data_IF_896958620000
#
_entry.id   IF_896958620000
#
_cell.length_a   1.000
_cell.length_b   1.000
_cell.length_c   1.000
_cell.angle_alpha   90.00
_cell.angle_beta   90.00
_cell.angle_gamma   90.00
#
_symmetry.space_group_name_H-M   'P 1'
#
loop_
_entity.id
_entity.type
_entity.pdbx_description
1 polymer ?
#
# COMPACT_ATOMS: atom_id res chain seq x y z
N UNK A 1 27.78 -49.62 16.23
CA UNK A 1 27.18 -48.66 15.50
C UNK A 1 26.31 -47.33 15.82
N UNK A 2 26.51 -46.46 15.56
CA UNK A 2 26.38 -44.97 16.35
C UNK A 2 24.61 -44.98 16.31
N UNK A 3 23.64 -44.67 16.96
CA UNK A 3 22.69 -44.04 17.37
C UNK A 3 22.65 -42.69 17.41
N UNK A 4 22.69 -42.00 16.47
CA UNK A 4 22.99 -40.73 16.62
C UNK A 4 21.42 -39.69 16.87
N UNK A 5 21.24 -38.94 18.12
CA UNK A 5 20.35 -38.56 18.31
C UNK A 5 19.99 -36.97 17.86
N UNK A 6 18.82 -36.58 17.30
CA UNK A 6 18.69 -35.85 16.57
C UNK A 6 16.67 -35.19 16.76
N UNK A 7 16.35 -35.13 17.87
CA UNK A 7 14.45 -34.34 18.07
C UNK A 7 14.88 -33.00 18.40
N UNK A 8 15.09 -32.44 17.35
CA UNK A 8 14.92 -31.06 17.50
C UNK A 8 14.91 -30.28 15.95
N UNK A 9 13.45 -30.48 15.59
CA UNK A 9 12.77 -29.76 14.68
C UNK A 9 11.55 -29.89 15.19
N UNK A 10 11.29 -28.28 14.66
CA UNK A 10 9.67 -27.80 14.72
C UNK A 10 9.34 -26.49 16.07
N UNK A 11 10.21 -25.81 16.65
CA UNK A 11 10.23 -24.61 16.76
C UNK A 11 10.42 -23.49 15.86
N UNK A 12 9.79 -23.65 15.09
CA UNK A 12 8.77 -22.64 14.22
C UNK A 12 7.78 -22.25 15.06
N UNK A 13 8.57 -21.10 15.97
CA UNK A 13 7.36 -20.37 16.95
C UNK A 13 6.95 -19.12 15.51
N UNK A 14 5.81 -19.08 14.56
CA UNK A 14 5.43 -18.58 13.93
C UNK A 14 5.58 -16.88 14.12
N UNK A 15 6.05 -16.13 14.07
CA UNK A 15 6.28 -14.40 14.20
C UNK A 15 4.91 -14.14 13.18
N UNK A 16 3.87 -14.26 13.95
CA UNK A 16 2.45 -13.53 13.51
C UNK A 16 2.73 -12.35 12.75
N UNK A 17 3.74 -11.94 11.48
CA UNK A 17 4.11 -10.57 11.22
C UNK A 17 2.56 -9.96 10.89
N UNK A 18 2.66 -8.57 11.55
CA UNK A 18 1.64 -8.19 10.79
C UNK A 18 1.14 -7.95 9.71
N UNK A 19 -0.70 -8.40 9.00
CA UNK A 19 -0.92 -8.09 8.07
C UNK A 19 -1.05 -6.77 8.00
N UNK A 20 -0.61 -5.72 6.39
CA UNK A 20 -0.72 -5.00 6.52
C UNK A 20 -2.63 -4.75 6.04
N UNK A 21 -3.42 -3.86 6.55
CA UNK A 21 -4.91 -3.80 5.81
C UNK A 21 -5.07 -3.43 4.88
N UNK A 22 -5.59 -3.60 4.16
CA UNK A 22 -5.56 -3.16 2.68
C UNK A 22 -7.13 -2.84 2.48
N UNK A 23 -7.64 -1.39 1.94
CA UNK A 23 -9.06 -1.58 1.60
C UNK A 23 -9.66 -2.41 0.00
N UNK A 24 -10.60 -2.91 0.16
CA UNK A 24 -11.49 -2.98 -1.03
C UNK A 24 -11.51 -1.93 -1.37
N UNK A 25 -11.72 -1.84 -3.13
CA UNK A 25 -11.65 -0.66 -4.06
C UNK A 25 -13.46 -1.23 -4.25
N UNK A 26 -13.98 0.05 -3.63
CA UNK A 26 -15.46 0.30 -3.55
C UNK A 26 -15.62 1.50 -4.37
N UNK A 27 -15.96 1.04 -5.81
CA UNK A 27 -16.26 1.96 -7.12
C UNK A 27 -17.48 1.64 -7.91
N UNK A 28 -18.44 2.08 -8.21
CA UNK A 28 -19.31 1.29 -9.07
C UNK A 28 -19.04 2.15 -10.78
N UNK A 29 -17.95 2.69 -10.76
CA UNK A 29 -17.60 3.05 -12.21
C UNK A 29 -16.72 2.13 -12.97
N UNK A 30 -17.32 1.22 -13.51
CA UNK A 30 -16.56 0.18 -14.51
C UNK A 30 -15.55 0.70 -14.93
N UNK A 31 -15.22 1.85 -16.03
CA UNK A 31 -13.90 1.99 -15.97
C UNK A 31 -12.79 1.69 -15.15
N UNK A 32 -13.36 2.93 -14.15
CA UNK A 32 -12.38 2.68 -12.99
C UNK A 32 -11.85 1.16 -12.41
N UNK A 33 -13.10 0.92 -12.20
CA UNK A 33 -12.56 -1.00 -11.68
C UNK A 33 -11.89 -1.61 -12.92
N UNK A 34 -11.94 -1.57 -13.83
CA UNK A 34 -10.95 -2.01 -14.98
C UNK A 34 -10.12 -1.86 -15.12
N UNK A 35 -9.37 -0.23 -14.91
CA UNK A 35 -8.14 0.71 -14.95
C UNK A 35 -7.61 -0.23 -13.62
N UNK A 36 -7.50 -0.54 -12.35
CA UNK A 36 -7.39 -0.91 -11.21
C UNK A 36 -7.18 -2.25 -11.19
N UNK A 37 -8.07 -2.99 -11.92
CA UNK A 37 -8.20 -4.38 -12.24
C UNK A 37 -6.25 -5.09 -12.67
N UNK A 38 -6.00 -6.06 -12.02
CA UNK A 38 -4.41 -6.77 -12.08
C UNK A 38 -3.81 -5.40 -11.17
N UNK A 39 -3.87 -4.33 -10.76
CA UNK A 39 -3.22 -3.46 -9.81
C UNK A 39 -2.67 -4.08 -8.42
N UNK A 40 -1.91 -4.39 -7.90
CA UNK A 40 -1.04 -4.71 -6.53
C UNK A 40 -0.21 -3.48 -5.98
N UNK A 41 -0.26 -3.73 -4.79
CA UNK A 41 0.72 -2.56 -4.48
C UNK A 41 1.14 -3.48 -2.92
N UNK A 42 2.33 -2.98 -2.09
CA UNK A 42 2.91 -3.28 -0.63
C UNK A 42 3.14 -2.01 -0.34
N UNK A 43 3.27 -1.70 0.79
CA UNK A 43 3.35 -0.55 1.82
C UNK A 43 4.30 -1.46 2.87
N UNK A 44 6.03 -0.83 2.93
CA UNK A 44 6.64 -1.10 3.93
C UNK A 44 7.39 0.35 4.30
N UNK A 45 7.25 0.66 5.15
CA UNK A 45 8.65 2.11 6.18
C UNK A 45 8.10 3.06 5.00
N UNK A 46 7.07 3.73 5.53
CA UNK A 46 6.97 4.88 4.39
C UNK A 46 6.26 4.57 2.88
N UNK A 47 7.01 3.82 2.23
CA UNK A 47 7.17 3.55 0.92
C UNK A 47 5.84 2.46 0.43
N UNK A 48 5.53 2.89 -0.60
CA UNK A 48 4.36 1.96 -1.43
C UNK A 48 5.10 1.44 -2.56
N UNK A 49 5.08 0.44 -2.91
CA UNK A 49 5.43 -0.22 -4.16
C UNK A 49 4.60 -0.56 -4.67
N UNK A 50 4.16 0.00 -5.67
CA UNK A 50 3.13 0.10 -7.03
C UNK A 50 3.60 -0.87 -8.09
N UNK A 51 2.72 -2.33 -8.32
CA UNK A 51 2.89 -2.77 -9.26
C UNK A 51 1.52 -3.28 -10.71
N UNK A 52 1.98 -3.16 -12.04
CA UNK A 52 0.80 -3.19 -12.75
C UNK A 52 0.51 -4.24 -13.80
N UNK A 53 0.16 -4.98 -13.04
CA UNK A 53 -0.36 -6.42 -13.71
C UNK A 53 -1.57 -6.37 -14.32
N UNK A 54 -1.66 -5.36 -14.67
CA UNK A 54 -3.61 -5.28 -15.50
C UNK A 54 -3.39 -4.86 -16.54
N UNK A 55 -4.42 -4.89 -17.56
CA UNK A 55 -4.65 -4.66 -18.90
C UNK A 55 -4.16 -3.35 -19.53
N UNK A 56 -3.76 -1.91 -18.72
CA UNK A 56 -3.71 -1.05 -19.26
C UNK A 56 -2.35 -0.18 -18.78
N UNK A 57 -1.70 0.23 -19.88
CA UNK A 57 -0.40 1.30 -19.34
C UNK A 57 -1.48 2.59 -18.70
N UNK A 58 -0.77 2.82 -17.31
CA UNK A 58 -1.04 4.29 -16.52
C UNK A 58 -0.50 5.20 -16.28
N UNK A 59 -1.24 6.61 -16.35
CA UNK A 59 -0.78 8.08 -16.23
C UNK A 59 -0.43 8.52 -15.09
N UNK A 60 -1.35 8.08 -14.17
CA UNK A 60 -1.53 8.22 -12.86
C UNK A 60 -1.86 7.58 -12.02
N UNK A 61 -1.54 7.31 -10.73
CA UNK A 61 -1.98 6.52 -9.55
C UNK A 61 -1.84 7.14 -8.12
N UNK A 62 -2.99 7.16 -7.57
CA UNK A 62 -2.83 7.85 -6.17
C UNK A 62 -3.08 6.67 -5.38
N UNK A 63 -2.45 6.26 -4.48
CA UNK A 63 -2.87 5.32 -2.94
C UNK A 63 -3.20 6.02 -1.88
N UNK A 64 -4.03 6.39 -1.00
CA UNK A 64 -3.99 6.87 0.14
C UNK A 64 -3.80 5.92 1.14
N UNK A 65 -3.46 6.92 2.46
CA UNK A 65 -3.48 5.80 3.99
C UNK A 65 -4.16 6.62 4.56
N UNK A 66 -4.52 6.05 5.63
CA UNK A 66 -5.93 6.26 6.64
C UNK A 66 -5.30 5.59 7.69
N UNK A 67 -5.42 6.33 9.39
CA UNK A 67 -5.60 5.46 10.43
C UNK A 67 -7.14 4.89 11.11
N UNK A 68 -7.21 3.47 11.16
CA UNK A 68 -7.82 3.04 12.23
C UNK A 68 -8.33 3.50 13.54
N UNK A 69 -7.60 4.03 14.31
CA UNK A 69 -7.57 4.80 15.35
C UNK A 69 -7.10 6.61 15.25
N UNK A 70 -6.74 6.71 14.31
CA UNK A 70 -6.30 8.24 14.31
C UNK A 70 -7.09 8.74 13.18
N UNK A 71 -8.72 9.93 12.92
CA UNK A 71 -9.22 10.42 12.52
C UNK A 71 -8.38 10.87 11.52
N UNK A 72 -7.90 11.73 12.03
CA UNK A 72 -7.07 13.05 11.32
C UNK A 72 -5.95 12.63 10.53
N UNK A 73 -5.47 11.73 10.76
CA UNK A 73 -4.32 11.14 9.72
C UNK A 73 -5.03 10.89 8.46
N UNK A 74 -3.75 11.08 7.66
CA UNK A 74 -4.33 11.24 6.08
C UNK A 74 -2.55 11.08 5.24
N UNK A 75 -2.74 10.17 4.61
CA UNK A 75 -1.08 9.45 4.09
C UNK A 75 -1.94 9.80 2.22
N UNK A 76 -0.48 9.99 1.53
CA UNK A 76 -0.68 10.11 0.09
C UNK A 76 0.37 9.47 -0.34
N UNK A 77 0.36 8.53 -1.38
CA UNK A 77 1.86 8.32 -2.67
C UNK A 77 0.91 8.29 -3.78
N UNK A 78 2.16 9.29 -4.79
CA UNK A 78 1.94 9.37 -6.06
C UNK A 78 2.48 9.17 -6.86
N UNK A 79 1.96 8.15 -8.09
CA UNK A 79 2.88 7.97 -8.78
C UNK A 79 2.52 8.79 -10.39
N UNK A 80 2.83 9.16 -10.73
CA UNK A 80 2.99 10.65 -11.73
C UNK A 80 3.53 10.34 -13.13
N UNK A 81 4.50 9.40 -13.41
CA UNK A 81 5.41 9.04 -14.40
C UNK A 81 4.73 8.37 -15.43
N UNK A 82 3.62 7.31 -14.80
CA UNK A 82 3.07 6.63 -15.71
C UNK A 82 3.51 5.16 -15.25
N UNK A 83 3.11 4.06 -15.32
CA UNK A 83 3.54 3.10 -15.03
C UNK A 83 2.95 1.93 -16.12
N UNK A 84 4.06 1.69 -17.09
CA UNK A 84 3.77 0.45 -17.69
C UNK A 84 3.20 -1.00 -17.65
N UNK A 85 2.01 -1.44 -18.48
CA UNK A 85 1.61 -3.10 -18.12
C UNK A 85 3.41 -3.99 -17.96
N UNK A 86 3.33 -4.68 -16.92
CA UNK A 86 4.26 -5.19 -16.39
C UNK A 86 5.65 -4.73 -15.47
N UNK A 87 5.38 -3.66 -14.97
CA UNK A 87 6.05 -2.99 -14.10
C UNK A 87 5.88 -2.81 -13.08
N UNK A 88 6.89 -2.25 -12.41
CA UNK A 88 7.04 -2.00 -10.82
C UNK A 88 7.58 -0.84 -10.56
N UNK A 89 6.71 -0.19 -9.73
CA UNK A 89 7.36 1.65 -9.20
C UNK A 89 7.04 1.71 -7.83
N UNK A 90 8.04 2.72 -7.34
CA UNK A 90 7.84 3.32 -5.67
C UNK A 90 7.56 4.47 -5.17
N UNK A 91 6.92 4.52 -4.11
CA UNK A 91 6.46 6.49 -4.10
C UNK A 91 6.58 6.38 -2.54
N UNK A 92 7.14 6.64 -2.13
CA UNK A 92 7.23 7.70 -0.73
C UNK A 92 5.56 7.95 -0.49
N UNK A 93 5.11 8.09 0.77
CA UNK A 93 4.10 8.44 1.52
C UNK A 93 4.33 9.41 2.52
N UNK A 94 3.72 10.77 1.83
CA UNK A 94 3.50 11.65 2.34
C UNK A 94 2.35 11.94 3.66
N UNK A 95 2.97 12.36 4.46
CA UNK A 95 2.00 12.02 5.58
C UNK A 95 1.60 13.40 6.02
N UNK A 96 -0.06 13.56 6.32
CA UNK A 96 -0.84 14.89 7.37
C UNK A 96 -1.02 14.36 8.14
N UNK A 97 -1.51 15.14 9.77
CA UNK A 97 -2.66 15.03 10.41
C UNK A 97 -3.26 16.69 11.08
N UNK A 98 -4.73 16.63 11.90
CA UNK A 98 -4.73 17.89 11.85
C UNK A 98 -6.04 18.08 11.54
N UNK A 99 -6.69 19.12 12.00
CA UNK A 99 -8.24 19.53 10.84
C UNK A 99 -7.82 20.79 9.92
N UNK A 100 -8.24 21.22 9.08
CA UNK A 100 -8.45 21.95 8.15
C UNK A 100 -7.39 22.74 8.46
N UNK A 101 -7.41 24.00 8.95
CA UNK A 101 -6.01 25.26 9.13
C UNK A 101 -5.37 24.22 10.21
N UNK A 102 -5.26 23.51 10.70
CA UNK A 102 -4.39 23.18 11.40
C UNK A 102 -3.46 21.72 11.38
N UNK A 103 -3.78 21.47 9.89
CA UNK A 103 -3.10 21.05 8.91
C UNK A 103 -1.56 20.54 9.24
N UNK A 104 -0.94 19.69 9.61
CA UNK A 104 0.67 19.52 9.25
C UNK A 104 0.96 18.68 8.70
N UNK A 105 2.46 18.95 8.80
CA UNK A 105 3.36 17.36 8.01
C UNK A 105 3.20 16.28 9.26
N UNK A 106 3.68 15.09 9.27
CA UNK A 106 4.26 14.21 10.19
C UNK A 106 5.14 13.15 9.45
N UNK A 107 6.29 13.33 10.29
CA UNK A 107 7.35 12.65 10.08
C UNK A 107 6.72 10.95 10.36
N UNK A 108 7.81 10.05 9.31
CA UNK A 108 7.01 8.66 9.64
C UNK A 108 7.01 8.09 11.03
N UNK A 109 8.06 8.62 12.02
CA UNK A 109 8.20 8.08 13.43
C UNK A 109 7.09 8.43 14.26
N UNK A 110 6.53 9.28 13.56
CA UNK A 110 4.87 9.72 14.43
C UNK A 110 3.70 8.69 13.81
N UNK A 111 3.99 8.48 12.87
CA UNK A 111 2.71 7.39 12.16
C UNK A 111 3.09 5.80 12.78
N UNK A 112 1.52 5.48 13.19
CA UNK A 112 1.38 4.22 14.18
C UNK A 112 1.11 2.84 12.59
N UNK A 113 2.58 2.83 11.95
CA UNK A 113 1.75 2.11 10.68
C UNK A 113 0.92 1.18 10.76
N UNK A 114 0.70 0.07 11.99
CA UNK A 114 0.25 -0.94 12.18
C UNK A 114 -1.22 -1.01 11.61
N UNK A 115 -1.56 0.50 11.98
CA UNK A 115 -3.03 0.56 12.13
C UNK A 115 -3.61 1.74 11.12
N UNK A 116 -2.65 1.31 9.82
CA UNK A 116 -2.90 2.37 8.59
C UNK A 116 -4.05 0.95 7.96
N UNK A 117 -4.28 1.89 7.51
CA UNK A 117 -5.58 1.28 5.75
C UNK A 117 -4.95 1.95 4.74
N UNK A 118 -4.89 1.22 3.51
CA UNK A 118 -4.47 1.95 2.31
C UNK A 118 -5.58 1.45 1.48
N UNK A 119 -5.66 2.28 0.39
CA UNK A 119 -6.43 2.44 -0.71
C UNK A 119 -6.24 3.05 -1.96
N UNK A 120 -6.90 2.74 -3.30
CA UNK A 120 -6.69 3.25 -3.94
C UNK A 120 -7.66 4.66 -3.84
N UNK A 121 -6.90 5.52 -4.33
CA UNK A 121 -7.42 6.74 -4.81
C UNK A 121 -7.85 7.21 -5.98
N UNK A 122 -7.43 7.37 -6.56
CA UNK A 122 -7.02 7.42 -8.46
C UNK A 122 -6.59 6.38 -9.08
N UNK A 123 -6.93 6.23 -10.42
CA UNK A 123 -6.09 5.52 -11.10
C UNK A 123 -6.71 5.91 -12.83
N UNK A 124 -5.57 6.61 -13.37
CA UNK A 124 -6.06 6.96 -14.69
C UNK A 124 -4.93 6.22 -15.83
N UNK A 125 -5.78 6.06 -16.93
CA UNK A 125 -4.89 5.53 -17.87
C UNK A 125 -4.22 6.22 -18.74
N UNK A 126 -2.82 5.99 -19.28
CA UNK A 126 -2.31 6.87 -20.37
C UNK A 126 -3.31 6.89 -21.58
N UNK A 127 -3.04 7.75 -22.38
CA UNK A 127 -3.32 8.49 -23.89
C UNK A 127 -2.63 7.64 -23.95
N UNK A 128 -3.22 6.75 -25.28
CA UNK A 128 -2.40 5.97 -26.49
C UNK A 128 -1.57 7.21 -27.46
#
# INVERSE_FOLDING_TARGET
>A
MKKIVLASLLLIAGISGYAQTYQRVNSKNKTYLATVKGLTYTYKDGIITLKNNGNYNLATVSIIASSKVDSTLFGIALFEEGLKIGKTDKATVYFTGGHGKDTHELSLKQIDEKNLVLSFDKAARAQR
#
